data_IF_427150112751
#
_entry.id   IF_427150112751
#
_cell.length_a   1.000
_cell.length_b   1.000
_cell.length_c   1.000
_cell.angle_alpha   90.00
_cell.angle_beta   90.00
_cell.angle_gamma   90.00
#
_symmetry.space_group_name_H-M   'P 1'
#
loop_
_entity.id
_entity.type
_entity.pdbx_description
1 polymer ?
#
# COMPACT_ATOMS: atom_id res chain seq x y z
N UNK A 1 -15.44 -12.11 25.35
CA UNK A 1 -14.55 -11.50 24.28
C UNK A 1 -14.34 -12.88 22.97
N UNK A 2 -15.63 -12.47 22.00
CA UNK A 2 -15.26 -13.19 21.13
C UNK A 2 -13.76 -13.91 20.83
N UNK A 3 -13.80 -15.23 21.08
CA UNK A 3 -12.66 -16.04 20.83
C UNK A 3 -12.09 -15.93 19.05
N UNK A 4 -11.65 -14.89 18.85
CA UNK A 4 -11.10 -15.26 17.57
C UNK A 4 -10.09 -15.49 17.46
N UNK A 5 -9.85 -16.41 16.18
CA UNK A 5 -8.50 -17.63 16.74
C UNK A 5 -7.89 -16.81 15.21
N UNK A 6 -8.48 -16.06 14.39
CA UNK A 6 -7.72 -15.22 12.95
C UNK A 6 -8.92 -14.06 12.45
N UNK A 7 -8.49 -12.67 12.41
CA UNK A 7 -8.43 -11.99 11.95
C UNK A 7 -8.05 -11.85 10.07
N UNK A 8 -9.46 -11.49 9.34
CA UNK A 8 -8.60 -11.71 7.67
C UNK A 8 -9.25 -10.38 6.88
N UNK A 9 -7.97 -9.51 6.93
CA UNK A 9 -8.59 -8.42 5.79
C UNK A 9 -8.01 -8.88 4.18
N UNK A 10 -8.46 -7.67 3.48
CA UNK A 10 -8.38 -8.07 2.17
C UNK A 10 -7.52 -6.68 1.84
N UNK A 11 -6.41 -6.79 1.04
CA UNK A 11 -5.25 -5.99 0.50
C UNK A 11 -5.75 -4.83 -0.64
N UNK A 12 -6.41 -3.70 -0.04
CA UNK A 12 -7.44 -2.84 -0.91
C UNK A 12 -6.78 -1.68 -1.34
N UNK A 13 -5.50 -1.73 -1.30
CA UNK A 13 -4.77 -0.47 -1.36
C UNK A 13 -3.67 0.65 -0.04
N UNK A 14 -3.84 -0.32 1.18
CA UNK A 14 -3.00 0.45 2.19
C UNK A 14 -3.47 0.63 3.60
N UNK A 15 -4.80 1.08 3.21
CA UNK A 15 -5.46 1.29 4.26
C UNK A 15 -5.82 0.53 5.39
N UNK A 16 -5.69 -0.79 4.93
CA UNK A 16 -5.53 -2.29 5.63
C UNK A 16 -4.42 -2.07 6.48
N UNK A 17 -3.16 -1.43 6.28
CA UNK A 17 -1.95 -1.90 6.61
C UNK A 17 -1.73 -1.31 7.96
N UNK A 18 -2.34 -0.28 8.55
CA UNK A 18 -2.51 -0.02 10.18
C UNK A 18 -2.93 -0.65 10.71
N UNK A 19 -4.34 -1.08 10.83
CA UNK A 19 -5.10 -1.74 11.22
C UNK A 19 -4.60 -4.01 11.42
N UNK A 20 -4.18 -3.84 10.30
CA UNK A 20 -2.98 -5.27 10.35
C UNK A 20 -1.81 -5.18 11.55
N UNK A 21 -1.26 -4.06 12.09
CA UNK A 21 -0.05 -4.17 12.43
C UNK A 21 -0.95 -3.82 14.14
N UNK A 22 -1.76 -3.61 14.35
CA UNK A 22 -2.46 -2.70 15.70
C UNK A 22 -3.39 -4.20 16.28
N UNK A 23 -3.24 -5.03 15.62
CA UNK A 23 -3.80 -6.48 15.57
C UNK A 23 -3.07 -6.94 16.07
N UNK A 24 -2.11 -7.12 15.56
CA UNK A 24 -0.92 -8.21 15.96
C UNK A 24 -0.13 -7.49 17.09
N UNK A 25 -0.36 -6.44 17.39
CA UNK A 25 0.36 -6.07 18.84
C UNK A 25 -0.69 -5.64 19.60
N UNK A 26 -1.71 -6.37 19.70
CA UNK A 26 -2.89 -6.52 20.14
C UNK A 26 -2.75 -8.34 20.61
N UNK A 27 -1.75 -9.10 19.77
CA UNK A 27 -1.76 -10.45 19.95
C UNK A 27 -2.99 -10.94 19.31
N UNK A 28 -3.57 -10.90 18.13
CA UNK A 28 -4.73 -10.81 17.71
C UNK A 28 -3.88 -11.24 16.13
N UNK A 29 -3.57 -12.92 15.77
CA UNK A 29 -3.31 -13.42 14.63
C UNK A 29 -4.09 -12.73 13.05
N UNK A 30 -3.83 -12.60 12.09
CA UNK A 30 -4.17 -11.21 10.80
C UNK A 30 -3.51 -12.12 9.82
N UNK A 31 -4.82 -11.98 8.67
CA UNK A 31 -4.14 -12.31 7.21
C UNK A 31 -4.40 -11.28 6.28
N UNK A 32 -3.81 -11.32 5.44
CA UNK A 32 -4.25 -10.29 4.12
C UNK A 32 -4.14 -11.34 2.95
N UNK A 33 -5.25 -11.02 2.20
CA UNK A 33 -6.43 -11.84 1.00
C UNK A 33 -5.83 -11.10 -0.22
N UNK A 34 -6.19 -11.42 -1.43
CA UNK A 34 -6.09 -10.23 -2.33
C UNK A 34 -7.29 -9.99 -2.88
N UNK A 35 -7.69 -8.79 -2.50
CA UNK A 35 -9.45 -8.29 -2.91
C UNK A 35 -9.59 -8.85 -4.14
N UNK A 36 -9.14 -9.10 -5.29
CA UNK A 36 -9.26 -9.85 -6.79
C UNK A 36 -9.55 -11.03 -6.55
N UNK A 37 -9.12 -12.05 -5.68
CA UNK A 37 -9.19 -13.29 -5.41
C UNK A 37 -10.80 -13.28 -4.65
N UNK A 38 -10.30 -12.84 -3.65
CA UNK A 38 -11.77 -12.37 -2.68
C UNK A 38 -13.37 -12.20 -4.13
N UNK A 39 -13.22 -11.55 -4.58
CA UNK A 39 -13.84 -11.01 -5.61
C UNK A 39 -14.21 -11.62 -6.58
N UNK A 40 -13.00 -12.24 -6.95
CA UNK A 40 -13.63 -13.49 -8.05
C UNK A 40 -14.55 -14.65 -7.58
N UNK A 41 -13.75 -15.30 -6.01
CA UNK A 41 -14.50 -15.96 -5.40
C UNK A 41 -16.16 -15.75 -4.90
N UNK A 42 -16.41 -14.42 -4.73
CA UNK A 42 -18.14 -14.13 -4.80
C UNK A 42 -18.79 -14.13 -6.28
N UNK A 43 -18.16 -13.83 -7.00
CA UNK A 43 -18.66 -14.01 -8.20
C UNK A 43 -19.21 -15.47 -9.13
N UNK A 44 -17.97 -16.52 -8.43
CA UNK A 44 -18.28 -17.83 -8.35
C UNK A 44 -19.36 -18.23 -7.39
N UNK A 45 -19.50 -17.64 -6.37
CA UNK A 45 -20.16 -18.07 -5.42
C UNK A 45 -21.77 -17.45 -5.78
N UNK A 46 -22.12 -16.71 -6.70
CA UNK A 46 -23.28 -15.64 -6.98
C UNK A 46 -23.84 -14.67 -6.94
N UNK A 47 -22.88 -14.03 -5.69
CA UNK A 47 -23.06 -13.04 -5.06
C UNK A 47 -22.91 -11.39 -5.74
N UNK A 48 -23.92 -10.97 -6.11
CA UNK A 48 -23.27 -9.79 -7.36
C UNK A 48 -23.93 -8.52 -6.51
N UNK A 49 -24.38 -8.21 -4.94
CA UNK A 49 -24.68 -7.10 -4.81
C UNK A 49 -23.76 -6.93 -3.82
N UNK A 50 -23.44 -5.70 -3.37
CA UNK A 50 -22.20 -5.18 -2.17
C UNK A 50 -22.46 -4.50 -1.08
N UNK A 51 -22.46 -5.32 -0.11
CA UNK A 51 -22.78 -4.44 1.44
C UNK A 51 -21.73 -4.99 2.10
N UNK A 52 -21.12 -4.17 3.54
CA UNK A 52 -19.88 -4.64 3.89
C UNK A 52 -19.94 -5.70 4.70
N UNK A 53 -21.62 -6.23 4.83
CA UNK A 53 -22.02 -7.77 5.32
C UNK A 53 -21.42 -8.72 4.69
N UNK A 54 -22.04 -8.52 3.09
CA UNK A 54 -21.51 -9.32 2.44
C UNK A 54 -20.18 -9.83 1.63
N UNK A 55 -19.25 -8.80 1.97
CA UNK A 55 -17.92 -8.48 1.66
C UNK A 55 -17.61 -9.10 2.60
N UNK A 56 -17.52 -9.06 3.96
CA UNK A 56 -17.12 -9.73 5.47
C UNK A 56 -17.33 -10.96 5.20
N UNK A 57 -18.67 -11.28 4.68
CA UNK A 57 -18.78 -13.28 4.66
C UNK A 57 -17.88 -13.74 3.62
N UNK A 58 -18.04 -12.80 2.56
CA UNK A 58 -17.12 -13.50 1.68
C UNK A 58 -15.67 -13.32 1.52
N UNK A 59 -14.77 -12.73 2.13
CA UNK A 59 -13.41 -12.83 2.73
C UNK A 59 -13.15 -14.23 3.96
N UNK A 60 -14.22 -13.85 4.75
CA UNK A 60 -14.36 -15.25 5.68
C UNK A 60 -14.83 -16.72 4.77
N UNK A 61 -15.61 -16.62 4.11
CA UNK A 61 -15.50 -17.98 3.56
C UNK A 61 -14.44 -17.86 2.17
N UNK A 62 -13.79 -17.20 1.72
CA UNK A 62 -12.63 -17.34 0.90
C UNK A 62 -11.32 -17.74 2.09
N UNK A 63 -11.34 -17.68 3.21
CA UNK A 63 -10.14 -17.83 3.87
C UNK A 63 -10.53 -19.11 4.16
N UNK A 64 -11.66 -19.78 4.66
CA UNK A 64 -11.54 -21.28 4.82
C UNK A 64 -11.56 -22.19 4.06
N UNK A 65 -11.96 -21.30 2.76
CA UNK A 65 -11.48 -22.65 1.69
C UNK A 65 -10.36 -22.65 0.88
N UNK A 66 -9.60 -21.55 1.42
CA UNK A 66 -8.08 -21.59 0.73
C UNK A 66 -7.36 -22.06 2.30
N UNK A 67 -8.30 -22.12 3.25
CA UNK A 67 -7.40 -22.49 4.66
C UNK A 67 -6.15 -21.37 4.88
N UNK A 68 -6.26 -20.23 4.73
CA UNK A 68 -6.02 -18.85 4.89
C UNK A 68 -4.96 -19.28 6.70
N UNK A 69 -3.56 -18.71 6.61
CA UNK A 69 -2.72 -18.78 7.45
C UNK A 69 -2.49 -17.42 8.26
N UNK A 70 -2.10 -17.31 9.20
CA UNK A 70 -2.14 -15.94 9.90
C UNK A 70 -0.57 -15.74 8.87
N UNK A 71 -0.76 -14.41 8.69
CA UNK A 71 0.52 -13.81 8.46
C UNK A 71 1.28 -12.69 9.23
N UNK A 72 2.90 -13.02 9.19
CA UNK A 72 3.33 -12.86 10.80
C UNK A 72 3.84 -11.21 10.08
N UNK A 73 3.55 -10.02 11.10
CA UNK A 73 3.77 -9.08 10.15
C UNK A 73 5.17 -8.63 9.71
N UNK A 74 5.29 -7.96 8.72
CA UNK A 74 6.59 -7.63 8.13
C UNK A 74 7.80 -6.71 9.78
N UNK A 75 9.14 -7.34 9.88
CA UNK A 75 9.96 -6.79 10.81
C UNK A 75 9.92 -4.97 10.36
N UNK A 76 9.92 -4.45 11.37
CA UNK A 76 10.45 -2.85 11.45
C UNK A 76 11.60 -2.64 10.73
N UNK A 77 12.40 -3.68 9.69
CA UNK A 77 13.38 -3.18 8.97
C UNK A 77 12.91 -3.12 7.59
N UNK A 78 11.90 -4.07 7.43
CA UNK A 78 11.02 -4.53 6.28
C UNK A 78 10.12 -3.58 5.69
N UNK A 79 9.55 -2.90 6.83
CA UNK A 79 8.26 -1.86 6.87
C UNK A 79 9.17 -0.78 6.15
N UNK A 80 10.22 -0.04 7.33
CA UNK A 80 10.93 0.83 6.79
C UNK A 80 11.59 1.07 5.44
N UNK A 81 12.50 -0.11 4.99
CA UNK A 81 12.56 -0.48 3.53
C UNK A 81 11.21 -0.29 2.35
N UNK A 82 10.26 -0.17 2.78
CA UNK A 82 8.70 -0.69 1.84
C UNK A 82 8.80 0.44 1.89
N UNK A 83 8.32 1.46 3.16
CA UNK A 83 8.53 2.97 2.79
C UNK A 83 8.83 4.11 2.24
N UNK A 84 10.56 3.56 2.42
CA UNK A 84 11.55 4.19 2.02
C UNK A 84 11.41 3.85 0.28
N UNK A 85 11.48 3.23 -0.08
CA UNK A 85 11.04 2.30 -1.65
C UNK A 85 9.96 3.11 -2.05
N UNK A 86 8.62 3.06 -1.70
CA UNK A 86 7.22 3.69 -1.85
C UNK A 86 7.50 5.84 -2.10
N UNK A 87 8.27 5.70 -1.17
CA UNK A 87 8.82 7.49 -1.39
C UNK A 87 9.30 7.89 -2.36
N UNK A 88 10.32 6.80 -2.66
CA UNK A 88 11.31 6.96 -3.65
C UNK A 88 10.77 7.08 -5.04
N UNK A 89 10.25 6.46 -4.99
CA UNK A 89 8.69 6.20 -6.48
C UNK A 89 8.40 7.65 -6.69
N UNK A 90 7.53 8.11 -5.17
CA UNK A 90 6.80 9.43 -5.22
C UNK A 90 7.67 10.35 -5.62
N UNK A 91 8.96 10.85 -5.42
CA UNK A 91 9.58 11.95 -5.96
C UNK A 91 10.08 11.52 -7.00
N UNK A 92 10.93 10.38 -7.52
CA UNK A 92 10.73 10.34 -9.25
C UNK A 92 9.84 10.42 -10.07
N UNK A 93 8.45 10.26 -9.67
CA UNK A 93 7.38 10.72 -10.25
C UNK A 93 7.21 11.94 -10.55
N UNK A 94 7.48 12.90 -8.88
CA UNK A 94 7.18 14.42 -9.36
C UNK A 94 8.35 14.91 -10.15
N UNK A 95 9.61 14.52 -10.15
CA UNK A 95 10.64 14.71 -11.26
C UNK A 95 10.10 14.76 -12.20
N UNK A 96 9.33 13.17 -12.65
CA UNK A 96 8.95 13.78 -14.13
C UNK A 96 7.67 14.60 -14.38
N UNK A 97 7.03 14.86 -13.68
CA UNK A 97 6.12 15.94 -13.64
C UNK A 97 6.38 17.28 -13.62
N UNK A 98 7.58 17.76 -12.93
CA UNK A 98 8.43 18.83 -13.34
C UNK A 98 8.91 19.05 -14.53
N UNK A 99 9.69 17.87 -14.93
CA UNK A 99 10.38 18.10 -16.52
C UNK A 99 9.44 18.34 -17.79
N UNK A 100 7.99 17.79 -17.60
CA UNK A 100 6.89 17.52 -18.80
C UNK A 100 6.66 19.16 -18.26
N UNK A 101 6.37 19.95 -17.16
CA UNK A 101 6.13 21.19 -16.82
C UNK A 101 7.15 22.01 -17.85
N UNK A 102 8.90 21.79 -17.12
CA UNK A 102 9.56 22.99 -17.98
C UNK A 102 9.57 23.03 -19.56
N UNK A 103 9.95 21.44 -19.72
CA UNK A 103 9.41 21.20 -21.39
C UNK A 103 8.33 22.15 -22.05
N UNK A 104 7.69 22.50 -21.32
CA UNK A 104 6.07 22.90 -21.81
C UNK A 104 5.91 24.59 -21.41
N UNK A 105 6.99 25.39 -20.46
CA UNK A 105 7.21 26.39 -20.44
C UNK A 105 7.88 27.40 -20.83
N UNK A 106 7.51 28.21 -21.67
CA UNK A 106 8.28 29.77 -22.28
C UNK A 106 8.77 30.57 -21.69
N UNK A 107 8.47 30.91 -20.28
CA UNK A 107 8.65 32.17 -19.73
C UNK A 107 9.96 31.82 -18.44
N UNK A 108 10.87 32.59 -18.82
CA UNK A 108 12.22 32.15 -18.04
C UNK A 108 12.16 32.34 -16.46
N UNK A 109 11.44 32.83 -16.11
CA UNK A 109 10.94 33.17 -14.43
C UNK A 109 10.35 31.83 -13.82
N UNK A 110 9.39 31.16 -14.56
CA UNK A 110 8.50 29.99 -14.77
C UNK A 110 9.64 28.99 -14.55
N UNK A 111 10.64 28.58 -15.84
CA UNK A 111 11.66 27.62 -16.07
C UNK A 111 12.53 27.45 -14.12
N UNK A 112 12.79 28.96 -14.46
CA UNK A 112 13.91 29.16 -12.95
C UNK A 112 13.55 28.50 -11.45
N UNK A 113 11.97 28.80 -11.47
CA UNK A 113 11.34 28.25 -10.43
C UNK A 113 10.91 26.78 -10.57
N UNK A 114 10.64 26.03 -11.82
CA UNK A 114 10.58 24.80 -12.15
C UNK A 114 12.11 23.95 -11.67
N UNK A 115 13.16 24.72 -11.79
CA UNK A 115 14.53 24.26 -11.68
C UNK A 115 14.92 24.09 -10.10
N UNK A 116 14.15 25.17 -9.32
CA UNK A 116 14.38 24.81 -8.22
C UNK A 116 13.74 24.21 -7.49
N UNK A 117 12.88 23.72 -7.98
CA UNK A 117 12.45 22.52 -7.25
C UNK A 117 12.65 21.14 -7.90
N UNK A 118 13.01 20.98 -9.26
CA UNK A 118 13.42 20.05 -9.46
C UNK A 118 15.07 19.54 -8.73
N UNK A 119 15.92 20.59 -8.52
CA UNK A 119 17.17 20.21 -7.83
C UNK A 119 16.54 19.86 -5.92
N UNK A 120 15.47 20.64 -5.73
CA UNK A 120 15.29 19.87 -4.31
C UNK A 120 14.41 18.30 -4.59
N UNK A 121 13.83 17.61 -5.34
CA UNK A 121 13.65 16.83 -5.87
C UNK A 121 14.84 15.25 -5.89
N UNK A 122 15.74 16.07 -6.82
CA UNK A 122 17.03 15.47 -7.14
C UNK A 122 17.94 14.86 -6.05
N UNK A 123 17.99 16.09 -5.24
CA UNK A 123 18.74 15.90 -3.87
C UNK A 123 17.73 14.65 -2.69
N UNK A 124 16.67 15.08 -2.66
CA UNK A 124 15.15 14.42 -2.17
C UNK A 124 16.02 12.70 -2.61
N UNK A 125 15.93 12.17 -3.81
CA UNK A 125 15.64 11.20 -4.54
C UNK A 125 17.32 10.09 -4.06
N UNK A 126 18.36 11.19 -4.27
CA UNK A 126 19.89 10.58 -3.77
C UNK A 126 19.99 9.83 -1.74
N UNK A 127 19.16 10.93 -1.37
CA UNK A 127 19.18 10.85 -0.03
C UNK A 127 18.38 9.75 0.11
N UNK A 128 17.42 9.50 -0.36
CA UNK A 128 16.50 7.62 -0.44
C UNK A 128 17.06 6.42 -1.03
N UNK A 129 17.54 7.06 -2.00
CA UNK A 129 18.78 6.05 -2.82
C UNK A 129 19.76 5.07 -1.73
N UNK A 130 20.61 6.30 -1.06
CA UNK A 130 21.32 6.16 -0.13
C UNK A 130 20.30 5.78 1.22
N UNK A 131 19.84 5.52 1.70
CA UNK A 131 19.29 5.11 2.90
C UNK A 131 18.42 3.88 2.87
N UNK A 132 18.39 3.66 1.58
CA UNK A 132 17.60 1.96 1.07
C UNK A 132 18.94 1.21 0.48
N UNK A 133 20.24 1.70 0.18
CA UNK A 133 21.35 0.95 0.13
C UNK A 133 22.39 0.79 1.57
N UNK A 134 21.58 1.17 2.67
CA UNK A 134 22.43 1.64 4.15
C UNK A 134 21.23 -0.15 4.51
#
# INVERSE_FOLDING_TARGET
GHGVELAVMEASGGGERLAFLLLWELSLPCALVNARNVRRFAEAMGFLEKTDRIDAAMIVGYAQAKRVQATPPPSAAEQRLKALVARLGQVTGDLTIQKQRKCAAANAEIIASLDEVMALLVRQSRRLEGEIAS
#
